data_IF_052727874157
#
_entry.id   IF_052727874157
#
_cell.length_a   1.000
_cell.length_b   1.000
_cell.length_c   1.000
_cell.angle_alpha   90.00
_cell.angle_beta   90.00
_cell.angle_gamma   90.00
#
_symmetry.space_group_name_H-M   'P 1'
#
loop_
_entity.id
_entity.type
_entity.pdbx_description
1 polymer ?
#
# COMPACT_ATOMS: atom_id res chain seq x y z
N UNK A 1 -9.89 13.00 -4.69
CA UNK A 1 -8.55 11.97 -4.88
C UNK A 1 -8.94 10.74 -5.23
N UNK A 2 -8.16 10.04 -5.97
CA UNK A 2 -8.27 8.66 -6.11
C UNK A 2 -7.78 7.67 -4.95
N UNK A 3 -8.72 7.35 -4.01
CA UNK A 3 -8.50 6.18 -3.02
C UNK A 3 -7.26 5.33 -3.12
N UNK A 4 -6.36 4.89 -2.16
CA UNK A 4 -5.63 3.98 -2.19
C UNK A 4 -5.71 2.86 -2.41
N UNK A 5 -6.63 2.53 -2.76
CA UNK A 5 -7.51 0.89 -3.78
C UNK A 5 -7.30 1.46 -5.18
N UNK A 6 -7.63 2.71 -5.13
CA UNK A 6 -7.63 2.90 -7.18
C UNK A 6 -6.30 2.69 -6.98
N UNK A 7 -5.11 3.79 -6.52
CA UNK A 7 -3.99 3.90 -7.05
C UNK A 7 -3.15 2.65 -7.37
N UNK A 8 -3.65 1.39 -6.08
CA UNK A 8 -2.66 -0.05 -6.01
C UNK A 8 -3.25 -0.68 -7.36
N UNK A 9 -4.68 -0.05 -7.71
CA UNK A 9 -5.30 -1.16 -8.54
C UNK A 9 -4.58 -0.90 -10.09
N UNK A 10 -4.58 0.49 -9.87
CA UNK A 10 -4.01 0.96 -11.70
C UNK A 10 -2.43 0.73 -11.43
N UNK A 11 -1.99 0.26 -10.39
CA UNK A 11 -0.57 -0.16 -10.85
C UNK A 11 -0.34 -1.61 -10.98
N UNK A 12 -1.67 -2.41 -10.30
CA UNK A 12 -1.73 -3.47 -10.65
C UNK A 12 -1.79 -3.96 -11.74
N UNK A 13 -2.58 -2.93 -12.65
CA UNK A 13 -3.16 -3.41 -13.70
C UNK A 13 -2.08 -3.06 -14.99
N UNK A 14 -1.06 -2.10 -14.49
CA UNK A 14 -0.45 -1.62 -15.57
C UNK A 14 1.10 -2.69 -16.31
N UNK A 15 1.54 -3.13 -15.02
CA UNK A 15 2.66 -4.47 -15.19
C UNK A 15 2.78 -5.19 -13.58
N UNK A 16 2.47 -6.22 -13.51
CA UNK A 16 2.61 -7.37 -12.12
C UNK A 16 4.19 -6.75 -12.16
N UNK A 17 5.04 -6.99 -12.48
CA UNK A 17 6.43 -7.02 -12.81
C UNK A 17 6.74 -5.28 -11.72
N UNK A 18 6.25 -4.34 -12.40
CA UNK A 18 6.07 -3.11 -11.84
C UNK A 18 5.81 -2.93 -10.49
N UNK A 19 4.12 -3.85 -10.63
CA UNK A 19 3.78 -3.49 -9.07
C UNK A 19 4.82 -3.79 -7.41
N UNK A 20 5.75 -4.94 -7.90
CA UNK A 20 6.60 -5.28 -7.13
C UNK A 20 7.37 -4.25 -6.23
N UNK A 21 7.74 -2.77 -7.09
CA UNK A 21 8.36 -1.78 -6.98
C UNK A 21 7.52 -0.57 -5.89
N UNK A 22 6.06 -1.30 -5.93
CA UNK A 22 5.45 -0.55 -4.76
C UNK A 22 5.72 -0.68 -3.57
N UNK A 23 5.71 -0.11 -2.74
CA UNK A 23 6.09 0.20 -1.55
C UNK A 23 4.41 0.75 -0.53
N UNK A 24 4.13 0.03 0.48
CA UNK A 24 2.72 0.39 0.69
C UNK A 24 2.75 0.76 2.39
N UNK A 25 3.30 1.95 2.99
CA UNK A 25 3.31 2.32 4.62
C UNK A 25 2.25 2.29 5.39
N UNK A 26 2.05 1.13 6.21
CA UNK A 26 0.95 1.63 6.99
C UNK A 26 1.28 2.02 8.76
N UNK A 27 0.18 2.60 9.51
CA UNK A 27 0.31 2.47 10.91
C UNK A 27 0.18 0.66 11.64
N UNK A 28 1.08 0.36 12.08
CA UNK A 28 1.13 -0.69 13.25
C UNK A 28 1.63 -0.33 14.42
N UNK A 29 0.75 -0.75 15.22
CA UNK A 29 1.26 -0.51 16.64
C UNK A 29 2.35 -1.42 17.38
N UNK A 30 3.23 -1.24 17.88
CA UNK A 30 4.23 -1.69 18.73
C UNK A 30 5.00 -2.00 17.69
N UNK A 31 5.13 -1.43 16.68
CA UNK A 31 6.40 -2.04 15.40
C UNK A 31 7.21 -0.53 15.79
N UNK A 32 8.67 -0.39 15.45
CA UNK A 32 9.21 0.52 15.37
C UNK A 32 8.52 1.87 14.76
N UNK A 33 8.38 3.08 15.47
CA UNK A 33 7.74 4.08 14.85
C UNK A 33 6.39 4.07 14.43
N UNK A 34 6.01 3.28 15.22
CA UNK A 34 4.53 2.55 15.23
C UNK A 34 4.17 2.27 13.47
N UNK A 35 5.38 1.97 12.37
CA UNK A 35 4.80 1.96 11.23
C UNK A 35 5.74 0.67 10.32
N UNK A 36 5.37 -0.09 9.73
CA UNK A 36 5.46 -1.14 8.86
C UNK A 36 5.28 -0.87 7.39
N UNK A 37 6.04 -1.37 6.72
CA UNK A 37 6.10 -1.08 5.18
C UNK A 37 6.33 -2.39 4.45
N UNK A 38 5.32 -2.59 3.44
CA UNK A 38 5.30 -4.05 2.39
C UNK A 38 5.94 -3.45 1.20
N UNK A 39 6.36 -4.67 0.65
CA UNK A 39 6.30 -4.68 -0.87
C UNK A 39 4.47 -4.70 -1.59
N UNK A 40 4.90 -3.92 -2.82
CA UNK A 40 3.60 -4.76 -3.53
C UNK A 40 3.85 -6.63 -4.12
N UNK A 41 4.74 -7.01 -3.73
CA UNK A 41 4.94 -8.43 -4.07
C UNK A 41 4.15 -9.08 -3.15
N UNK A 42 4.31 -8.85 -1.84
CA UNK A 42 3.51 -9.14 -0.61
C UNK A 42 2.15 -9.02 -0.54
N UNK A 43 1.34 -8.64 -1.46
CA UNK A 43 0.30 -8.17 -1.59
C UNK A 43 -0.69 -8.90 -2.44
N UNK A 44 -1.36 -10.65 -1.94
CA UNK A 44 -2.02 -11.03 -2.62
C UNK A 44 -3.74 -10.81 -3.38
N UNK A 45 -4.17 -9.88 -2.37
CA UNK A 45 -5.45 -8.92 -2.83
C UNK A 45 -5.59 -7.86 -2.66
N UNK A 46 -6.24 -7.02 -3.46
CA UNK A 46 -7.10 -5.79 -3.49
C UNK A 46 -8.59 -6.18 -3.35
N UNK A 47 -8.95 -6.10 -1.55
CA UNK A 47 -10.51 -6.03 -1.48
C UNK A 47 -11.26 -4.96 -1.62
N UNK A 48 -12.36 -4.82 -1.27
CA UNK A 48 -13.16 -3.80 -0.92
C UNK A 48 -12.53 -2.22 -0.14
N UNK A 49 -12.29 -2.96 1.55
CA UNK A 49 -11.80 -2.45 2.61
C UNK A 49 -10.85 -2.03 3.20
N UNK A 50 -9.95 -3.50 2.13
CA UNK A 50 -8.78 -3.65 3.17
C UNK A 50 -7.68 -4.59 1.69
N UNK A 51 -6.40 -4.22 2.19
CA UNK A 51 -5.00 -4.87 1.29
C UNK A 51 -5.36 -6.51 1.98
N UNK A 52 -4.92 -7.68 1.48
CA UNK A 52 -4.94 -8.70 1.64
C UNK A 52 -2.97 -9.41 1.73
N UNK A 53 -2.58 -10.08 2.32
CA UNK A 53 -0.77 -9.54 2.32
C UNK A 53 -0.80 -11.52 2.93
N UNK A 54 0.04 -12.39 2.04
CA UNK A 54 0.27 -13.80 3.02
C UNK A 54 -0.10 -14.01 4.66
N UNK A 55 0.12 -12.97 5.12
CA UNK A 55 -0.01 -13.37 6.74
C UNK A 55 -0.89 -12.10 7.80
N UNK A 56 -1.64 -11.30 7.07
CA UNK A 56 -2.34 -10.58 7.45
C UNK A 56 -3.77 -9.48 6.79
N UNK A 57 -4.07 -8.88 7.18
CA UNK A 57 -5.20 -8.12 6.21
C UNK A 57 -5.11 -6.27 6.71
N UNK A 58 -4.60 -6.04 5.82
CA UNK A 58 -4.38 -3.73 6.06
C UNK A 58 -5.31 -3.48 5.64
N UNK A 59 -6.15 -2.83 6.69
CA UNK A 59 -7.34 -1.65 6.54
C UNK A 59 -6.70 -0.42 5.71
N UNK A 60 -7.22 0.13 4.40
CA UNK A 60 -7.15 0.74 3.64
C UNK A 60 -7.06 2.47 4.79
N UNK A 61 -7.74 2.58 5.66
CA UNK A 61 -7.77 3.91 6.36
C UNK A 61 -6.36 3.75 7.15
N UNK A 62 -5.47 2.69 7.48
CA UNK A 62 -3.68 2.45 7.93
C UNK A 62 -3.11 2.95 6.90
N UNK A 63 -3.52 2.88 5.97
CA UNK A 63 -2.28 3.12 5.14
C UNK A 63 -1.85 4.70 5.12
N UNK A 64 -0.86 5.18 5.41
CA UNK A 64 -0.23 6.53 5.23
C UNK A 64 0.74 6.83 4.47
N UNK A 65 1.00 6.02 3.65
CA UNK A 65 1.80 6.55 2.43
C UNK A 65 2.17 5.49 0.97
N UNK A 66 1.59 5.60 -0.08
CA UNK A 66 2.37 4.99 -1.12
C UNK A 66 3.37 5.41 -1.67
N UNK A 67 4.57 4.63 -2.00
CA UNK A 67 5.51 5.01 -2.72
C UNK A 67 5.65 3.81 -4.06
N UNK A 68 5.95 4.34 -5.75
CA UNK A 68 6.12 3.72 -6.69
C UNK A 68 7.57 4.24 -7.20
N UNK A 69 8.60 3.41 -7.09
CA UNK A 69 10.15 3.98 -7.78
C UNK A 69 11.06 5.38 -6.81
N UNK A 70 10.65 6.00 -5.48
CA UNK A 70 10.78 6.61 -5.20
C UNK A 70 9.76 7.79 -5.49
N UNK A 71 8.67 7.50 -6.27
CA UNK A 71 7.43 8.78 -6.24
C UNK A 71 6.56 8.55 -5.51
N UNK A 72 6.16 9.69 -4.32
CA UNK A 72 5.05 9.38 -4.18
C UNK A 72 3.85 9.59 -4.31
N UNK A 73 2.65 8.46 -4.28
CA UNK A 73 1.52 8.70 -4.95
C UNK A 73 0.53 8.75 -4.01
N UNK A 74 0.72 8.51 -2.75
CA UNK A 74 -0.44 8.69 -1.87
C UNK A 74 0.36 9.35 -0.35
N UNK A 75 0.33 10.50 -0.24
CA UNK A 75 0.48 10.55 1.59
C UNK A 75 -0.63 11.02 2.13
N UNK A 76 -0.92 10.43 3.41
CA UNK A 76 -2.14 10.73 4.22
C UNK A 76 -1.67 12.25 4.87
N UNK A 77 -1.22 12.43 4.88
CA UNK A 77 0.01 13.97 5.84
C UNK A 77 -0.28 15.00 5.14
N UNK A 78 0.15 14.88 3.57
CA UNK A 78 0.40 15.79 2.59
C UNK A 78 -0.98 16.47 2.11
N UNK A 79 -1.99 15.67 1.84
CA UNK A 79 -2.74 15.56 1.09
C UNK A 79 -4.20 16.32 1.66
#
# INVERSE_FOLDING_TARGET
MPSVRDILNELKWRDNSEFNKVEVWYRHRGAPNDTMVISGEEIVSLHKSFLETKTTMIPYHRVIKVIYEGRILFDRFEM
#
